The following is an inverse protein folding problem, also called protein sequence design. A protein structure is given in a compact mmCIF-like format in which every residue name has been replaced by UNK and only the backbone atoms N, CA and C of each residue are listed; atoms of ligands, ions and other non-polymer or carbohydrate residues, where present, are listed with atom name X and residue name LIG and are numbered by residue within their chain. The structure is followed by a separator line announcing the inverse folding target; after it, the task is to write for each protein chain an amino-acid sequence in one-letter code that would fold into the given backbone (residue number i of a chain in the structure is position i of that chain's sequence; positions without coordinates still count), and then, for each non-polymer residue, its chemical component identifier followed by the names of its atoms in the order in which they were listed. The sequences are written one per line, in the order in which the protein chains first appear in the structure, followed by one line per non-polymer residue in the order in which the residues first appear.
data_IF_044500233050
#
_entry.id   IF_044500233050
#
_cell.length_a   1.000
_cell.length_b   1.000
_cell.length_c   1.000
_cell.angle_alpha   90.00
_cell.angle_beta   90.00
_cell.angle_gamma   90.00
#
_symmetry.space_group_name_H-M   'P 1'
#
loop_
_entity.id
_entity.type
_entity.pdbx_description
1 polymer ?
#
# COMPACT_ATOMS: atom_id res chain seq x y z
N UNK A 1 -5.80 -1.68 12.76
CA UNK A 1 -6.45 -2.32 12.23
C UNK A 1 -6.72 -1.99 10.50
N UNK A 2 -6.97 -2.80 9.64
CA UNK A 2 -7.74 -3.06 8.49
C UNK A 2 -8.81 -3.47 8.82
N UNK A 3 -9.70 -2.66 8.33
CA UNK A 3 -11.30 -3.24 8.49
C UNK A 3 -11.93 -3.61 7.20
N UNK A 4 -12.55 -4.77 7.08
CA UNK A 4 -12.80 -5.09 6.05
C UNK A 4 -14.09 -4.44 5.18
N UNK A 5 -14.01 -4.03 4.01
CA UNK A 5 -14.67 -3.05 3.14
C UNK A 5 -15.86 -3.76 2.81
N UNK A 6 -16.94 -3.53 2.61
CA UNK A 6 -18.22 -3.77 1.74
C UNK A 6 -18.10 -3.89 0.00
N UNK A 7 -18.19 -4.71 -0.59
CA UNK A 7 -18.27 -4.09 -1.82
C UNK A 7 -18.73 -3.08 -2.46
N UNK A 8 -19.68 -2.83 -2.28
CA UNK A 8 -20.33 -1.70 -2.24
C UNK A 8 -20.24 -0.15 -2.09
N UNK A 9 -19.66 -0.58 -0.80
CA UNK A 9 -19.04 0.93 -0.43
C UNK A 9 -17.43 1.18 -0.98
N UNK A 10 -16.97 0.06 -1.22
CA UNK A 10 -15.50 0.01 -2.00
C UNK A 10 -15.60 0.22 -3.32
N UNK A 11 -17.28 -0.01 -4.43
CA UNK A 11 -17.01 1.15 -5.30
C UNK A 11 -18.06 2.14 -5.23
N UNK A 12 -18.64 2.20 -4.48
CA UNK A 12 -19.13 3.97 -4.05
C UNK A 12 -17.52 4.99 -3.80
N UNK A 13 -16.47 4.90 -3.49
CA UNK A 13 -15.35 5.63 -3.27
C UNK A 13 -14.48 5.34 -4.60
N UNK A 14 -14.54 4.27 -5.17
CA UNK A 14 -13.55 4.15 -6.03
C UNK A 14 -14.11 3.97 -7.49
N UNK A 15 -14.92 3.89 -7.44
CA UNK A 15 -16.25 3.32 -9.11
C UNK A 15 -15.91 2.21 -9.62
N UNK A 16 -14.71 1.69 -9.19
CA UNK A 16 -14.23 -0.13 -9.30
C UNK A 16 -15.57 -1.08 -9.17
N UNK A 17 -16.27 -1.56 -10.19
CA UNK A 17 -17.47 -2.16 -10.36
C UNK A 17 -16.72 -3.76 -10.17
N UNK A 18 -17.77 -4.71 -9.97
CA UNK A 18 -17.51 -6.17 -10.10
C UNK A 18 -17.69 -6.83 -11.53
N UNK A 19 -17.75 -5.79 -12.37
CA UNK A 19 -17.57 -6.03 -13.75
C UNK A 19 -16.25 -6.38 -14.36
N UNK A 20 -14.99 -5.05 -13.56
CA UNK A 20 -14.25 -4.94 -14.04
C UNK A 20 -13.11 -5.57 -13.33
N UNK A 21 -13.38 -6.47 -12.88
CA UNK A 21 -12.78 -8.02 -12.13
C UNK A 21 -12.22 -8.68 -13.77
N UNK A 22 -11.24 -9.47 -13.54
CA UNK A 22 -10.85 -9.82 -14.86
C UNK A 22 -11.35 -11.64 -14.83
N UNK A 23 -11.91 -12.06 -14.04
CA UNK A 23 -12.59 -13.42 -14.04
C UNK A 23 -14.30 -13.67 -13.42
N UNK A 24 -15.27 -14.06 -13.98
CA UNK A 24 -16.21 -14.32 -13.77
C UNK A 24 -16.64 -15.12 -12.48
N UNK A 25 -16.11 -15.61 -11.91
CA UNK A 25 -15.69 -16.30 -10.55
C UNK A 25 -15.64 -15.61 -9.45
N UNK A 26 -15.09 -14.24 -9.57
CA UNK A 26 -14.78 -13.12 -8.11
C UNK A 26 -16.13 -12.26 -7.98
N UNK A 27 -16.97 -12.68 -8.83
CA UNK A 27 -18.40 -11.85 -8.80
C UNK A 27 -18.89 -12.15 -6.82
N UNK A 28 -18.53 -13.56 -6.50
CA UNK A 28 -19.43 -13.74 -5.23
C UNK A 28 -18.17 -13.42 -3.99
N UNK A 29 -17.07 -12.49 -4.46
CA UNK A 29 -16.29 -11.98 -3.52
C UNK A 29 -17.45 -11.02 -2.95
N UNK A 30 -17.64 -10.57 -2.05
CA UNK A 30 -18.62 -9.36 -0.93
C UNK A 30 -17.97 -8.76 -0.38
N UNK A 31 -16.65 -8.45 -0.09
CA UNK A 31 -15.87 -7.64 0.61
C UNK A 31 -14.05 -7.80 -0.06
N UNK A 32 -13.65 -6.29 0.59
CA UNK A 32 -12.04 -6.27 0.41
C UNK A 32 -11.53 -6.51 1.55
N UNK A 33 -10.62 -7.24 1.98
CA UNK A 33 -9.89 -7.59 3.30
C UNK A 33 -8.04 -7.22 3.05
N UNK A 34 -7.33 -7.28 3.98
CA UNK A 34 -5.85 -6.59 3.96
C UNK A 34 -5.69 -8.24 3.42
N UNK A 35 -4.47 -8.81 2.44
CA UNK A 35 -3.85 -9.71 2.26
C UNK A 35 -3.50 -10.65 2.81
N UNK A 36 -2.86 -10.10 4.06
CA UNK A 36 -2.07 -10.53 5.35
C UNK A 36 -3.27 -11.51 6.07
N UNK A 37 -4.95 -10.93 5.87
CA UNK A 37 -6.12 -11.39 6.26
C UNK A 37 -6.73 -12.84 5.99
N UNK A 38 -6.52 -13.35 4.83
CA UNK A 38 -6.28 -14.45 3.87
C UNK A 38 -6.33 -15.71 4.27
N UNK A 39 -7.00 -16.50 4.57
CA UNK A 39 -6.61 -17.92 5.39
C UNK A 39 -6.26 -18.69 3.74
N UNK A 40 -6.38 -18.26 2.52
CA UNK A 40 -6.17 -18.83 1.21
C UNK A 40 -6.53 -18.49 0.38
N UNK A 41 -5.26 -18.27 -0.47
CA UNK A 41 -5.70 -17.64 -1.61
C UNK A 41 -5.91 -18.78 -2.93
N UNK A 42 -6.90 -18.30 -3.86
CA UNK A 42 -7.83 -19.14 -4.34
C UNK A 42 -6.94 -18.56 -6.27
N UNK A 43 -6.70 -17.70 -6.42
CA UNK A 43 -6.35 -16.67 -7.65
C UNK A 43 -5.15 -15.42 -7.62
N UNK A 44 -4.55 -15.31 -8.45
CA UNK A 44 -3.94 -14.21 -8.46
C UNK A 44 -3.67 -13.50 -9.66
N UNK A 45 -3.67 -12.00 -9.91
CA UNK A 45 -3.95 -11.38 -11.03
C UNK A 45 -2.65 -10.38 -11.30
N UNK A 46 -2.76 -10.16 -12.77
CA UNK A 46 -2.02 -8.92 -12.52
C UNK A 46 -3.14 -7.55 -12.33
N UNK A 47 -2.82 -6.29 -12.03
CA UNK A 47 -3.74 -5.29 -11.37
C UNK A 47 -3.05 -4.41 -12.56
N UNK A 48 -4.56 -4.57 -13.54
CA UNK A 48 -4.41 -3.66 -15.03
C UNK A 48 -3.88 -2.10 -14.07
N UNK A 49 -2.84 -1.35 -15.63
CA UNK A 49 -2.85 0.22 -15.21
C UNK A 49 -3.97 1.16 -14.90
N UNK A 50 -4.95 1.02 -15.55
CA UNK A 50 -6.56 1.48 -15.38
C UNK A 50 -7.22 1.33 -14.04
N UNK A 51 -7.06 -0.35 -13.31
CA UNK A 51 -7.86 -0.52 -12.35
C UNK A 51 -6.98 0.04 -11.43
N UNK A 52 -5.42 0.21 -10.94
CA UNK A 52 -4.50 0.77 -10.23
C UNK A 52 -4.67 2.17 -9.99
N UNK A 53 -4.98 2.58 -11.03
CA UNK A 53 -5.06 4.29 -10.93
C UNK A 53 -6.51 4.38 -10.86
N UNK A 54 -7.22 3.97 -10.92
CA UNK A 54 -8.74 4.35 -10.03
C UNK A 54 -8.62 4.42 -9.03
N UNK A 55 -8.10 3.20 -8.57
CA UNK A 55 -7.98 2.93 -7.12
C UNK A 55 -7.37 4.03 -6.34
N UNK A 56 -5.99 4.90 -6.90
CA UNK A 56 -5.13 5.57 -6.43
C UNK A 56 -5.88 7.16 -6.52
N UNK A 57 -6.53 7.00 -7.79
CA UNK A 57 -7.21 8.33 -7.43
C UNK A 57 -8.34 8.52 -6.95
N UNK A 58 -9.03 8.04 -6.31
CA UNK A 58 -9.60 7.85 -5.43
C UNK A 58 -9.34 7.89 -3.72
N UNK A 59 -7.97 8.17 -3.64
CA UNK A 59 -7.26 8.77 -1.79
C UNK A 59 -7.74 9.65 -1.92
N UNK A 60 -8.39 9.84 -0.35
CA UNK A 60 -8.77 10.84 0.16
C UNK A 60 -7.45 11.37 1.20
N UNK A 61 -8.19 12.18 2.03
CA UNK A 61 -7.41 12.88 3.66
C UNK A 61 -8.33 12.36 4.32
N UNK A 62 -7.85 11.75 5.30
CA UNK A 62 -8.23 10.91 6.27
C UNK A 62 -9.72 11.96 7.10
N UNK A 63 -10.67 11.48 7.09
CA UNK A 63 -11.89 11.90 7.95
C UNK A 63 -12.56 12.88 7.18
N UNK A 64 -11.82 13.27 5.53
CA UNK A 64 -12.28 14.36 4.84
C UNK A 64 -13.35 13.76 4.02
N UNK A 65 -12.84 12.26 3.31
CA UNK A 65 -13.83 11.75 2.49
C UNK A 65 -13.72 12.32 1.05
N UNK A 66 -13.81 13.79 1.02
CA UNK A 66 -14.39 14.29 -0.16
C UNK A 66 -12.63 14.85 -1.16
N UNK A 67 -11.70 15.32 -0.38
CA UNK A 67 -10.50 15.74 -1.18
C UNK A 67 -9.74 14.80 -1.80
N UNK A 68 -9.80 14.68 -2.97
CA UNK A 68 -9.06 13.51 -3.61
C UNK A 68 -7.84 13.92 -4.27
N UNK A 69 -7.04 13.56 -3.18
CA UNK A 69 -5.65 14.14 -3.71
C UNK A 69 -4.50 13.85 -4.30
N UNK A 70 -4.87 12.71 -5.08
CA UNK A 70 -4.29 12.32 -6.58
C UNK A 70 -4.83 12.70 -7.86
N UNK A 71 -5.65 13.54 -7.52
CA UNK A 71 -6.69 13.34 -8.64
C UNK A 71 -6.48 14.36 -10.07
N UNK A 72 -5.41 14.97 -9.83
CA UNK A 72 -4.43 15.83 -10.72
C UNK A 72 -3.01 15.55 -10.40
N UNK A 73 -2.57 14.31 -10.57
CA UNK A 73 -1.62 13.84 -10.34
C UNK A 73 -0.59 13.01 -11.28
N UNK A 74 -0.16 12.98 -11.43
CA UNK A 74 1.03 12.14 -12.67
C UNK A 74 1.20 11.11 -11.92
N UNK A 75 0.92 9.70 -11.86
CA UNK A 75 0.88 8.50 -11.35
C UNK A 75 2.15 7.92 -12.27
N UNK A 76 3.16 7.15 -12.02
CA UNK A 76 4.39 6.62 -12.48
C UNK A 76 4.60 5.42 -11.59
N UNK A 77 4.95 4.55 -12.28
CA UNK A 77 5.32 2.80 -12.20
C UNK A 77 6.74 2.89 -12.38
N UNK A 78 7.70 3.21 -11.33
CA UNK A 78 8.86 2.96 -11.80
C UNK A 78 10.10 2.03 -10.46
N UNK A 79 11.26 1.66 -10.50
CA UNK A 79 11.91 1.04 -9.84
C UNK A 79 12.87 2.30 -8.76
N UNK A 80 12.49 2.35 -7.39
CA UNK A 80 12.83 3.12 -6.61
C UNK A 80 14.00 2.33 -5.91
N UNK A 81 15.27 3.20 -5.47
CA UNK A 81 16.18 3.09 -4.79
C UNK A 81 15.77 3.35 -3.35
N UNK A 82 15.64 2.40 -2.57
CA UNK A 82 15.01 2.91 -0.97
C UNK A 82 16.16 4.20 -0.39
N UNK A 83 17.44 3.92 -1.16
CA UNK A 83 18.61 4.67 -0.15
C UNK A 83 18.22 6.40 -0.34
N UNK A 84 17.91 6.62 -1.64
CA UNK A 84 17.21 8.00 -2.06
C UNK A 84 16.25 8.41 -1.63
N UNK A 85 15.54 7.51 -0.67
CA UNK A 85 13.77 8.21 -0.31
C UNK A 85 13.77 8.89 1.05
N UNK A 86 12.86 9.68 0.91
CA UNK A 86 12.80 10.55 2.26
C UNK A 86 11.74 10.08 3.05
N UNK A 87 11.76 9.70 4.15
CA UNK A 87 10.47 8.97 5.68
C UNK A 87 9.71 9.79 6.35
N UNK A 88 8.80 9.63 6.63
CA UNK A 88 7.87 10.61 7.55
C UNK A 88 7.87 9.96 8.57
N UNK A 89 7.99 8.34 9.22
CA UNK A 89 8.11 8.08 9.90
C UNK A 89 9.30 7.34 11.21
N UNK A 90 9.35 7.41 12.04
CA UNK A 90 10.49 7.67 13.27
C UNK A 90 10.62 6.39 13.61
N UNK A 91 9.75 5.71 13.38
CA UNK A 91 10.56 3.59 13.78
C UNK A 91 9.80 2.58 12.74
N UNK A 92 10.50 1.39 13.04
CA UNK A 92 10.51 0.73 12.00
C UNK A 92 9.87 -0.69 13.15
N UNK A 93 8.57 -1.17 13.29
CA UNK A 93 8.26 -2.26 14.16
C UNK A 93 9.16 -3.63 13.61
N UNK A 94 9.78 -3.97 14.33
CA UNK A 94 10.51 -5.30 14.26
C UNK A 94 9.66 -6.86 13.85
N UNK A 95 8.57 -7.16 14.74
CA UNK A 95 7.65 -8.12 13.98
C UNK A 95 7.10 -7.86 12.65
N UNK A 96 6.90 -6.79 12.42
CA UNK A 96 6.62 -6.51 10.97
C UNK A 96 7.27 -7.29 9.93
N UNK A 97 8.12 -6.48 9.86
CA UNK A 97 9.04 -6.76 8.35
C UNK A 97 9.92 -8.16 8.75
N UNK A 98 9.77 -8.94 9.95
CA UNK A 98 10.03 -10.51 10.27
C UNK A 98 8.83 -11.28 9.42
N UNK A 99 7.35 -10.63 10.05
CA UNK A 99 6.51 -11.21 9.31
C UNK A 99 6.54 -11.48 7.66
N UNK A 100 6.82 -9.77 7.13
CA UNK A 100 7.12 -9.78 5.63
C UNK A 100 7.69 -11.35 4.77
N UNK A 101 9.14 -10.85 5.77
CA UNK A 101 10.09 -12.16 5.61
C UNK A 101 9.53 -13.59 5.29
N UNK A 102 9.30 -14.15 6.45
CA UNK A 102 8.42 -15.11 6.87
C UNK A 102 7.29 -15.64 5.90
N UNK A 103 6.23 -14.50 5.71
CA UNK A 103 4.69 -14.96 5.50
C UNK A 103 4.56 -14.72 3.87
N UNK A 104 5.22 -13.58 3.34
CA UNK A 104 5.07 -13.24 2.15
C UNK A 104 5.91 -13.86 1.13
N UNK A 105 6.65 -14.55 0.66
CA UNK A 105 6.69 -15.84 0.22
C UNK A 105 6.02 -16.58 -0.09
N UNK A 106 5.38 -17.60 1.17
CA UNK A 106 4.23 -17.95 1.10
C UNK A 106 2.70 -17.99 0.49
N UNK A 107 2.32 -16.82 0.52
CA UNK A 107 1.42 -16.09 -0.13
C UNK A 107 1.13 -16.36 -1.69
N UNK A 108 2.40 -16.01 -2.57
CA UNK A 108 2.59 -16.29 -3.79
C UNK A 108 3.35 -16.95 -4.38
N UNK A 109 3.64 -18.32 -3.51
CA UNK A 109 4.60 -19.62 -3.51
C UNK A 109 4.26 -20.49 -4.57
N UNK A 110 2.50 -20.62 -4.57
CA UNK A 110 2.17 -22.02 -5.34
C UNK A 110 1.91 -21.09 -6.48
N UNK A 111 1.91 -19.97 -7.08
CA UNK A 111 1.78 -19.07 -8.01
C UNK A 111 3.23 -18.84 -9.33
N UNK A 112 3.15 -18.94 -10.48
CA UNK A 112 4.00 -18.65 -11.11
C UNK A 112 4.55 -16.75 -10.99
N UNK A 113 4.57 -16.90 -9.51
CA UNK A 113 4.77 -15.51 -9.43
C UNK A 113 6.03 -14.86 -8.74
N UNK A 114 6.86 -13.50 -8.96
CA UNK A 114 7.77 -13.43 -8.00
C UNK A 114 7.88 -13.35 -6.80
N UNK A 115 8.90 -14.54 -6.14
CA UNK A 115 8.80 -14.64 -4.95
C UNK A 115 9.14 -13.81 -3.52
N UNK A 116 9.80 -12.69 -4.22
CA UNK A 116 10.23 -11.70 -3.38
C UNK A 116 9.29 -10.22 -3.84
N UNK A 117 9.15 -9.53 -3.00
CA UNK A 117 8.40 -8.46 -2.78
C UNK A 117 9.06 -7.12 -3.49
N UNK A 118 10.37 -7.48 -3.62
CA UNK A 118 11.16 -6.00 -4.31
C UNK A 118 10.62 -5.55 -5.96
N UNK A 119 10.35 -6.86 -6.60
CA UNK A 119 10.11 -6.67 -8.39
C UNK A 119 8.72 -7.54 -8.51
N UNK A 120 7.75 -7.10 -7.47
CA UNK A 120 6.49 -7.50 -7.23
C UNK A 120 5.10 -6.57 -8.01
N UNK A 121 5.01 -6.64 -8.98
CA UNK A 121 3.69 -5.72 -9.61
C UNK A 121 2.76 -5.51 -8.75
N UNK A 122 1.94 -4.75 -8.63
CA UNK A 122 0.35 -4.87 -8.24
C UNK A 122 -0.44 -5.82 -8.80
N UNK A 123 -0.68 -6.55 -7.49
CA UNK A 123 -1.58 -7.55 -7.96
C UNK A 123 -2.89 -7.18 -7.41
N UNK A 124 -4.52 -7.94 -7.85
CA UNK A 124 -5.54 -8.41 -6.95
C UNK A 124 -5.11 -9.89 -7.21
N UNK A 125 -6.08 -9.92 -5.63
CA UNK A 125 -6.10 -11.26 -4.91
C UNK A 125 -6.89 -11.85 -4.52
N UNK A 126 -7.49 -13.13 -5.07
CA UNK A 126 -9.05 -13.86 -4.73
C UNK A 126 -8.31 -14.81 -3.47
N UNK A 127 -9.37 -14.92 -2.52
CA UNK A 127 -8.87 -15.93 -1.50
C UNK A 127 -10.35 -15.83 -0.51
N UNK A 128 -9.33 -16.65 0.08
CA UNK A 128 -10.96 -17.25 1.33
C UNK A 128 -10.46 -16.51 2.97
N UNK A 129 -11.62 -16.23 3.18
CA UNK A 129 -11.40 -15.76 4.61
C UNK A 129 -11.28 -16.92 6.09
N UNK A 130 -10.97 -16.77 6.93
CA UNK A 130 -10.74 -18.16 8.00
C UNK A 130 -12.11 -18.62 8.25
N UNK A 131 -13.60 -18.06 7.84
CA UNK A 131 -14.54 -18.28 8.04
C UNK A 131 -15.47 -18.94 6.84
N UNK A 132 -14.27 -19.03 5.38
CA UNK A 132 -14.37 -19.48 4.16
C UNK A 132 -15.19 -18.70 3.06
N UNK A 133 -15.14 -17.19 3.65
CA UNK A 133 -15.89 -16.55 2.65
C UNK A 133 -15.07 -15.87 1.58
N UNK A 134 -15.36 -16.33 0.04
CA UNK A 134 -14.79 -15.63 -0.65
C UNK A 134 -14.74 -13.75 -0.65
N UNK A 135 -13.03 -13.52 -0.85
CA UNK A 135 -12.99 -11.88 -0.91
C UNK A 135 -11.70 -11.90 -1.04
N UNK A 136 -11.71 -10.39 -1.91
CA UNK A 136 -10.52 -9.96 -2.55
C UNK A 136 -9.81 -9.36 -1.45
N UNK A 137 -8.03 -9.53 -1.87
CA UNK A 137 -7.02 -8.33 -1.30
C UNK A 137 -6.43 -8.12 -2.27
N UNK A 138 -5.49 -6.56 -1.93
CA UNK A 138 -4.99 -5.98 -2.80
C UNK A 138 -3.91 -5.98 -2.74
N UNK A 139 -2.49 -6.31 -3.10
CA UNK A 139 -0.98 -6.00 -3.01
C UNK A 139 -0.72 -5.27 -3.74
N UNK A 140 -0.32 -3.71 -3.34
CA UNK A 140 -0.11 -2.58 -4.29
C UNK A 140 1.24 -2.50 -3.62
N UNK A 141 2.34 -2.08 -4.60
CA UNK A 141 3.66 -1.60 -4.49
C UNK A 141 3.77 -0.82 -3.37
N UNK A 142 4.61 0.00 -2.85
CA UNK A 142 5.40 1.19 -2.28
C UNK A 142 5.00 2.53 -3.01
N UNK A 143 4.37 3.09 -2.03
CA UNK A 143 3.74 4.32 -2.88
C UNK A 143 4.31 5.74 -1.79
N UNK A 144 5.37 6.13 -3.22
CA UNK A 144 5.94 7.96 -3.24
C UNK A 144 4.80 8.76 -3.68
N UNK A 145 5.45 10.11 -2.90
CA UNK A 145 5.24 10.89 -3.37
C UNK A 145 6.22 11.86 -3.75
N UNK A 146 5.96 12.69 -5.02
CA UNK A 146 6.82 13.56 -5.73
C UNK A 146 7.11 14.88 -4.80
N UNK A 147 8.58 15.21 -3.99
CA UNK A 147 8.81 16.41 -3.13
C UNK A 147 9.50 17.29 -4.41
N UNK A 148 8.33 18.69 -3.94
CA UNK A 148 8.17 19.80 -4.83
C UNK A 148 9.89 20.45 -4.60
N UNK A 149 10.36 20.33 -3.62
CA UNK A 149 11.51 21.36 -2.97
C UNK A 149 12.36 20.56 -2.95
N UNK A 150 13.06 18.81 -2.67
CA UNK A 150 14.07 18.29 -2.77
C UNK A 150 14.21 17.70 -3.91
N UNK A 151 13.43 17.31 -4.79
CA UNK A 151 13.25 16.39 -5.84
C UNK A 151 13.00 14.61 -5.41
N UNK A 152 13.55 14.79 -4.49
CA UNK A 152 13.63 13.13 -3.68
C UNK A 152 12.05 13.05 -3.29
N UNK A 153 11.96 11.46 -3.67
CA UNK A 153 10.27 10.96 -3.11
C UNK A 153 10.40 11.11 -1.90
N UNK A 154 9.10 11.25 -1.64
CA UNK A 154 8.71 11.12 -0.01
C UNK A 154 8.25 9.86 -0.10
N UNK A 155 8.25 8.67 0.96
CA UNK A 155 7.79 7.27 0.99
C UNK A 155 6.66 7.67 2.00
N UNK A 156 5.49 7.51 1.21
CA UNK A 156 4.21 7.39 2.08
C UNK A 156 4.05 6.43 3.19
N UNK A 157 3.95 5.20 2.37
CA UNK A 157 3.77 3.57 2.52
C UNK A 157 4.72 2.83 1.91
N UNK A 158 4.28 1.35 2.81
CA UNK A 158 5.43 0.51 2.29
C UNK A 158 6.66 0.67 3.15
N UNK A 159 7.07 1.24 4.00
CA UNK A 159 8.08 1.57 4.93
C UNK A 159 8.90 -0.04 5.48
N UNK A 160 8.42 -0.90 5.66
CA UNK A 160 9.28 -2.16 6.12
C UNK A 160 9.53 -2.85 5.01
N UNK A 161 8.74 -2.37 3.75
CA UNK A 161 9.17 -2.96 2.27
C UNK A 161 10.58 -2.95 1.71
N UNK A 162 10.35 -1.09 1.59
CA UNK A 162 11.99 -0.66 1.85
C UNK A 162 12.66 -0.95 2.26
N UNK A 163 12.83 -0.90 3.52
CA UNK A 163 13.67 -0.96 4.76
C UNK A 163 14.30 -2.77 4.60
N UNK A 164 13.79 -3.38 3.81
CA UNK A 164 13.78 -4.33 3.92
C UNK A 164 15.27 -4.77 2.49
N UNK A 165 14.41 -4.32 1.35
CA UNK A 165 14.69 -4.13 -0.13
C UNK A 165 16.16 -2.95 0.29
N UNK A 166 16.59 -1.89 1.41
CA UNK A 166 17.76 -0.88 1.39
C UNK A 166 18.45 -2.42 2.33
N UNK A 167 18.48 -2.98 3.18
CA UNK A 167 19.03 -3.91 3.96
C UNK A 167 19.93 -5.11 3.26
N UNK A 168 19.51 -5.26 1.80
CA UNK A 168 19.98 -5.99 0.99
C UNK A 168 20.47 -5.35 -0.47
N UNK A 169 20.44 -3.89 -0.31
CA UNK A 169 20.89 -3.50 -1.49
C UNK A 169 20.70 -3.64 -2.62
N UNK A 170 19.28 -3.20 -2.76
CA UNK A 170 18.35 -3.89 -3.78
C UNK A 170 17.10 -2.09 -4.06
N UNK A 171 16.97 -2.42 -5.52
CA UNK A 171 15.30 -1.37 -5.92
C UNK A 171 14.57 -2.04 -5.30
N UNK A 172 13.37 -1.36 -5.40
CA UNK A 172 11.79 -2.37 -5.56
C UNK A 172 11.06 -1.44 -6.14
N UNK A 173 9.88 -2.23 -7.06
CA UNK A 173 8.62 -1.63 -7.97
C UNK A 173 8.12 -0.89 -6.57
N UNK A 174 7.74 0.64 -7.47
CA UNK A 174 6.62 1.79 -6.39
C UNK A 174 6.09 2.62 -7.43
N UNK A 175 5.18 3.10 -6.84
CA UNK A 175 4.51 3.77 -7.30
C UNK A 175 4.63 5.51 -6.90
N UNK A 176 5.37 6.20 -8.21
CA UNK A 176 5.34 7.75 -7.62
C UNK A 176 4.40 8.35 -8.14
N UNK A 177 3.53 9.04 -7.09
CA UNK A 177 2.67 10.47 -7.14
C UNK A 177 3.15 11.65 -7.66
N UNK A 178 3.60 12.67 -8.84
CA UNK A 178 3.45 13.92 -8.42
C UNK A 178 2.48 14.33 -8.85
N UNK A 179 2.73 15.82 -8.17
CA UNK A 179 1.69 16.89 -8.53
C UNK A 179 0.86 16.68 -7.30
N UNK A 180 0.54 16.23 -6.08
CA UNK A 180 0.02 15.91 -5.18
C UNK A 180 -0.63 16.95 -4.62
N UNK A 181 -1.98 17.45 -4.20
CA UNK A 181 -2.69 18.70 -4.23
C UNK A 181 -2.49 18.77 -2.72
N UNK A 182 -2.29 17.78 -1.86
CA UNK A 182 -2.44 18.44 -0.35
C UNK A 182 -0.75 18.01 0.00
N UNK A 183 -0.29 19.11 1.10
CA UNK A 183 1.23 18.65 1.57
C UNK A 183 1.27 17.05 2.27
N UNK A 184 2.75 17.06 2.51
CA UNK A 184 3.12 15.61 3.08
C UNK A 184 2.78 15.60 4.51
N UNK A 185 2.10 14.08 4.81
CA UNK A 185 1.62 15.03 6.12
C UNK A 185 2.75 14.77 7.67
N UNK A 186 4.01 14.67 7.18
CA UNK A 186 5.10 14.53 8.43
C UNK A 186 6.35 15.29 8.16
N UNK A 187 6.73 15.95 8.76
CA UNK A 187 8.53 16.03 8.33
C UNK A 187 9.32 15.57 7.69
N UNK A 188 9.24 15.79 5.94
CA UNK A 188 10.55 14.50 5.68
C UNK A 188 12.12 14.33 6.54
N UNK A 189 12.73 13.13 6.68
CA UNK A 189 13.59 13.15 7.48
C UNK A 189 14.60 11.69 6.57
N UNK A 190 15.60 11.89 6.25
CA UNK A 190 16.50 10.40 6.11
C UNK A 190 16.45 9.27 7.24
N UNK A 191 16.47 8.14 5.73
CA UNK A 191 16.68 6.98 7.02
C UNK A 191 17.51 6.62 8.28
N UNK A 192 18.70 7.28 8.09
CA UNK A 192 19.61 7.95 9.46
C UNK A 192 18.50 8.02 11.34
N UNK A 193 17.94 8.31 11.10
CA UNK A 193 16.87 9.08 12.08
C UNK A 193 15.84 8.27 11.93
N UNK A 194 15.47 7.10 11.98
CA UNK A 194 14.52 5.76 11.74
C UNK A 194 14.86 4.79 12.86
N UNK A 195 14.36 4.41 13.99
CA UNK A 195 14.68 3.35 15.24
C UNK A 195 14.10 1.95 14.91
N UNK A 196 14.58 0.94 15.30
CA UNK A 196 14.07 -0.07 15.13
C UNK A 196 13.37 -0.75 16.34
N UNK A 197 11.96 -0.77 16.30
CA UNK A 197 11.43 -1.07 17.77
C UNK A 197 10.66 -2.80 17.65
N UNK A 198 10.94 -3.02 19.11
CA UNK A 198 9.93 -4.42 19.13
C UNK A 198 8.91 -3.81 19.21
N UNK A 199 8.35 -3.03 20.19
CA UNK A 199 7.11 -2.58 20.61
C UNK A 199 6.61 -1.20 19.47
N UNK A 200 5.43 -1.30 19.78
CA UNK A 200 5.19 0.02 18.97
C UNK A 200 4.67 1.26 19.70
N UNK A 201 5.28 2.53 19.45
CA UNK A 201 5.19 3.35 20.15
C UNK A 201 3.90 4.15 20.16
N UNK A 202 2.94 5.55 21.12
CA UNK A 202 2.47 6.17 20.95
C UNK A 202 1.99 6.40 19.61
N UNK A 203 1.13 7.03 19.41
CA UNK A 203 0.57 6.95 18.05
C UNK A 203 1.23 8.72 17.56
N UNK A 204 1.42 9.48 18.82
CA UNK A 204 1.91 10.67 18.40
C UNK A 204 3.75 11.17 18.88
N UNK A 205 4.23 9.43 18.75
CA UNK A 205 5.63 9.94 18.32
C UNK A 205 5.73 8.75 16.71
N UNK A 206 5.12 8.19 16.12
CA UNK A 206 5.36 7.42 15.02
C UNK A 206 5.57 8.22 13.81
N UNK A 207 6.07 9.40 13.71
CA UNK A 207 6.36 10.33 12.73
C UNK A 207 6.57 11.87 13.27
N UNK A 208 7.31 12.52 12.21
CA UNK A 208 8.16 13.52 13.17
C UNK A 208 7.55 14.99 12.38
N UNK A 209 6.84 15.34 13.25
CA UNK A 209 5.70 16.65 13.35
C UNK A 209 4.45 16.48 12.12
N UNK A 210 3.54 15.59 12.86
CA UNK A 210 2.68 14.88 12.31
C UNK A 210 1.66 15.60 12.31
N UNK A 211 0.58 15.94 10.87
CA UNK A 211 -0.13 16.75 10.37
C UNK A 211 -1.46 15.70 10.38
N UNK A 212 -2.29 15.23 11.41
CA UNK A 212 -2.63 14.38 11.00
C UNK A 212 -4.45 14.10 10.19
N UNK A 213 -4.51 16.12 10.17
CA UNK A 213 -5.48 16.08 8.59
C UNK A 213 -4.93 15.76 7.16
N UNK A 214 -3.31 15.75 6.92
CA UNK A 214 -2.64 15.94 6.03
C UNK A 214 -2.64 13.80 5.62
N UNK A 215 -3.01 13.06 6.57
CA UNK A 215 -2.94 11.58 6.26
C UNK A 215 -3.70 11.08 5.04
N UNK A 216 -3.12 10.30 3.94
CA UNK A 216 -3.95 9.46 3.39
C UNK A 216 -4.58 8.60 3.57
N UNK A 217 -5.82 8.42 3.27
CA UNK A 217 -6.99 7.49 3.25
C UNK A 217 -6.97 6.23 2.54
N UNK A 218 -5.52 5.60 2.45
CA UNK A 218 -5.42 4.66 1.89
C UNK A 218 -6.29 2.91 2.24
N UNK A 219 -6.42 3.11 3.19
CA UNK A 219 -7.38 1.61 3.98
C UNK A 219 -8.96 2.09 3.35
N UNK A 220 -9.19 3.03 3.33
CA UNK A 220 -10.89 2.95 3.03
C UNK A 220 -10.75 2.69 1.68
N UNK A 221 -10.00 2.48 0.54
CA UNK A 221 -9.61 1.53 -0.67
C UNK A 221 -9.13 0.21 -0.44
N UNK A 222 -9.02 -0.23 0.24
CA UNK A 222 -8.38 -1.47 0.37
C UNK A 222 -6.96 -1.76 -0.06
N UNK A 223 -6.25 -0.44 0.23
CA UNK A 223 -4.41 -0.74 -0.06
C UNK A 223 -4.30 -0.63 1.52
N UNK A 224 -3.84 -1.60 1.87
CA UNK A 224 -3.26 -2.01 3.11
C UNK A 224 -1.09 -1.87 2.69
N UNK A 225 -0.82 -0.99 3.88
CA UNK A 225 0.55 -1.24 4.15
C UNK A 225 1.55 -1.68 4.53
#
# INVERSE_FOLDING_TARGET
MFDPIDFGDFEKRTGIRKRDFPVTGWKRAGRIFALRDLAKVLDIRAMSKEYLFRLLLSVTLTGDGKTKVYKDGRIKLLRADPHGLLIGQTFLLRSKYQGILENFPRVFGSFCEVRGMAKLPARIVLGESAEGEQVIAHYVPPILEGNSVSHEPLLLDGIHRNFLAMSVGTTLEAIVVHGVSAPFPARPMEWGSISVMNEKPPKEERFFDLKPELFRDLKSIGIDG
#
